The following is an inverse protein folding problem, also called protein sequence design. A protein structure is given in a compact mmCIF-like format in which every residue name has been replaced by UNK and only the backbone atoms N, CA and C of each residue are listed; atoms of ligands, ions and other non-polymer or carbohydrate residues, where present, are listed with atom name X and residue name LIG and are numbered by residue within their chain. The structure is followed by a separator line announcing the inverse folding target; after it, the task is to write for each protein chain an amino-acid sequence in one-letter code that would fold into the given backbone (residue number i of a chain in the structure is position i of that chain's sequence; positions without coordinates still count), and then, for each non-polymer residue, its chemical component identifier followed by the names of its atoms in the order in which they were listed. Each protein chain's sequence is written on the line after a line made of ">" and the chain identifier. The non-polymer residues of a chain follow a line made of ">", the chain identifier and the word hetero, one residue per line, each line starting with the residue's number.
data_IF_674047905359
#
_entry.id   IF_674047905359
#
_cell.length_a   1.000
_cell.length_b   1.000
_cell.length_c   1.000
_cell.angle_alpha   90.00
_cell.angle_beta   90.00
_cell.angle_gamma   90.00
#
_symmetry.space_group_name_H-M   'P 1'
#
loop_
_entity.id
_entity.type
_entity.pdbx_description
1 polymer ?
#
# COMPACT_ATOMS: atom_id res chain seq x y z
N UNK A 1 8.37 5.34 -9.15
CA UNK A 1 8.01 4.96 -10.79
C UNK A 1 6.58 6.05 -11.17
N UNK A 2 5.87 6.44 -10.16
CA UNK A 2 4.79 7.12 -10.60
C UNK A 2 5.25 8.90 -10.05
N UNK A 3 5.10 9.55 -11.00
CA UNK A 3 5.45 11.46 -10.89
C UNK A 3 3.78 11.55 -10.55
N UNK A 4 4.20 12.65 -9.59
CA UNK A 4 3.17 13.74 -9.16
C UNK A 4 1.70 12.39 -9.35
N UNK A 5 1.39 11.49 -8.57
CA UNK A 5 0.13 10.50 -8.14
C UNK A 5 0.99 10.27 -6.20
N UNK A 6 -0.37 10.05 -5.75
CA UNK A 6 0.04 9.27 -4.36
C UNK A 6 0.20 7.37 -4.65
N UNK A 7 0.91 7.05 -3.73
CA UNK A 7 1.45 5.79 -3.47
C UNK A 7 0.81 5.09 -2.16
N UNK A 8 0.67 3.89 -1.85
CA UNK A 8 0.11 3.24 -0.56
C UNK A 8 1.61 2.98 -0.05
N UNK A 9 2.03 2.94 1.25
CA UNK A 9 3.18 2.18 2.00
C UNK A 9 3.46 0.92 0.80
N UNK A 10 4.95 0.96 0.54
CA UNK A 10 5.22 -0.37 0.30
C UNK A 10 6.50 -0.60 0.47
N UNK A 11 6.82 -1.77 0.14
CA UNK A 11 8.57 -2.27 0.49
C UNK A 11 8.63 -3.34 -0.78
N UNK A 12 9.09 -2.50 -1.13
CA UNK A 12 9.96 -3.54 -2.89
C UNK A 12 11.30 -4.82 -2.01
N UNK A 13 10.67 -5.91 -2.97
CA UNK A 13 11.54 -6.61 -2.68
C UNK A 13 11.98 -7.40 -4.38
N UNK A 14 13.66 -7.74 -4.05
CA UNK A 14 13.81 -7.87 -5.72
C UNK A 14 13.75 -9.69 -5.77
N UNK A 15 13.25 -10.61 -4.71
CA UNK A 15 12.35 -11.90 -4.95
C UNK A 15 11.04 -11.96 -4.43
N UNK A 16 10.42 -12.96 -5.03
CA UNK A 16 8.95 -13.00 -4.41
C UNK A 16 8.81 -13.60 -3.09
N UNK A 17 8.28 -12.84 -1.80
CA UNK A 17 8.17 -12.88 -0.47
C UNK A 17 7.17 -12.07 -0.12
N UNK A 18 6.57 -12.97 0.53
CA UNK A 18 5.41 -12.99 1.56
C UNK A 18 5.44 -11.69 2.81
N UNK A 19 4.73 -10.57 2.77
CA UNK A 19 5.44 -9.49 4.22
C UNK A 19 5.17 -10.40 5.49
N UNK A 20 5.98 -10.73 6.35
CA UNK A 20 5.98 -10.34 7.38
C UNK A 20 6.38 -9.88 8.46
N UNK A 21 6.03 -9.79 9.61
CA UNK A 21 5.97 -8.96 10.76
C UNK A 21 7.51 -8.34 10.84
N UNK A 22 8.02 -9.67 11.21
CA UNK A 22 10.25 -8.29 11.13
C UNK A 22 10.85 -7.68 9.81
N UNK A 23 9.52 -8.04 8.67
CA UNK A 23 10.27 -7.22 7.47
C UNK A 23 9.06 -5.92 7.70
N UNK A 24 8.30 -5.89 8.07
CA UNK A 24 7.34 -4.80 8.44
C UNK A 24 7.97 -3.38 9.60
N UNK A 25 8.65 -4.54 11.05
CA UNK A 25 8.87 -3.34 11.66
C UNK A 25 10.56 -2.86 11.29
N UNK A 26 10.93 -3.67 10.58
CA UNK A 26 12.53 -3.35 9.32
C UNK A 26 11.93 -1.87 8.86
N UNK A 27 11.24 -2.23 7.82
CA UNK A 27 11.37 -2.03 6.85
C UNK A 27 10.48 -0.46 6.90
N UNK A 28 9.79 -0.15 7.72
CA UNK A 28 8.58 1.05 7.81
C UNK A 28 8.36 1.78 9.55
N UNK A 29 8.17 2.58 9.87
CA UNK A 29 7.84 3.10 11.00
C UNK A 29 6.82 2.79 11.70
N UNK A 30 6.23 1.77 11.12
CA UNK A 30 5.16 1.06 11.83
C UNK A 30 5.09 0.29 12.87
N UNK A 31 4.13 0.22 13.70
CA UNK A 31 4.04 -1.05 14.49
C UNK A 31 2.59 -1.25 14.66
N UNK A 32 2.55 -2.92 14.09
CA UNK A 32 1.11 -3.51 14.49
C UNK A 32 1.11 -4.71 13.82
N UNK A 33 -0.20 -5.15 13.47
CA UNK A 33 -0.20 -6.43 12.61
C UNK A 33 -0.88 -6.88 11.02
N UNK A 34 -0.54 -7.39 10.45
CA UNK A 34 -0.76 -7.25 8.67
C UNK A 34 -1.48 -8.23 8.63
N UNK A 35 -2.50 -8.49 7.70
CA UNK A 35 -3.63 -9.19 6.90
C UNK A 35 -3.50 -9.43 5.57
N UNK A 36 -2.83 -10.47 4.92
CA UNK A 36 -2.97 -10.75 3.57
C UNK A 36 -4.50 -10.18 2.95
N UNK A 37 -4.71 -9.33 1.87
CA UNK A 37 -5.63 -9.67 1.28
C UNK A 37 -5.90 -9.92 -0.28
N UNK A 38 -4.87 -9.58 -1.10
CA UNK A 38 -4.79 -10.22 -2.57
C UNK A 38 -3.34 -9.78 -3.13
N UNK A 39 -2.84 -10.51 -4.10
CA UNK A 39 -2.49 -10.51 -4.98
C UNK A 39 -2.77 -10.19 -6.13
N UNK A 40 -1.79 -8.61 -6.89
CA UNK A 40 -2.45 -8.40 -8.36
C UNK A 40 -0.92 -8.86 -8.83
N UNK A 41 -1.04 -8.99 -10.50
CA UNK A 41 -0.02 -8.70 -11.53
C UNK A 41 -0.32 -7.67 -12.05
N UNK A 42 0.57 -6.57 -12.35
CA UNK A 42 0.74 -5.65 -13.46
C UNK A 42 1.49 -5.34 -14.02
N UNK A 43 0.60 -5.14 -16.21
CA UNK A 43 1.88 -4.87 -17.37
C UNK A 43 1.98 -4.07 -16.96
N UNK A 44 3.52 -3.18 -17.15
CA UNK A 44 3.61 -1.56 -17.50
C UNK A 44 4.22 -2.41 -19.25
N UNK A 45 4.45 -1.20 -19.66
CA UNK A 45 5.48 -1.58 -21.24
C UNK A 45 6.69 -1.78 -20.82
N UNK A 46 7.56 -1.64 -20.05
CA UNK A 46 8.25 -1.92 -19.71
C UNK A 46 8.81 -2.90 -18.53
N UNK A 47 7.73 -3.19 -18.01
CA UNK A 47 8.09 -4.27 -16.55
C UNK A 47 6.63 -4.84 -16.57
N UNK A 48 6.79 -6.15 -15.74
CA UNK A 48 5.90 -6.25 -14.73
C UNK A 48 6.28 -6.42 -13.85
N UNK A 49 5.19 -5.70 -12.61
CA UNK A 49 4.72 -5.58 -11.19
C UNK A 49 4.18 -6.42 -10.80
N UNK A 50 4.48 -6.85 -9.45
CA UNK A 50 3.79 -8.30 -8.97
C UNK A 50 3.52 -7.43 -7.81
N UNK A 51 2.59 -7.24 -6.90
CA UNK A 51 2.01 -6.58 -5.61
C UNK A 51 1.22 -7.49 -4.91
N UNK A 52 1.20 -7.43 -3.75
CA UNK A 52 0.57 -8.27 -2.53
C UNK A 52 0.29 -7.01 -1.65
N UNK A 53 -1.38 -6.91 -1.85
CA UNK A 53 -1.42 -5.83 -0.70
C UNK A 53 -1.83 -6.67 1.09
N UNK A 54 -1.78 -5.76 1.77
CA UNK A 54 -2.14 -6.24 3.23
C UNK A 54 -2.97 -4.83 3.55
N UNK A 55 -3.83 -5.39 4.68
CA UNK A 55 -4.51 -4.64 6.13
C UNK A 55 -3.76 -4.43 6.88
N UNK A 56 -3.37 -3.04 7.20
CA UNK A 56 -2.62 -2.99 8.42
C UNK A 56 -3.33 -2.75 9.65
N UNK A 57 -3.24 -3.39 11.18
CA UNK A 57 -4.04 -2.90 12.08
C UNK A 57 -2.80 -2.15 13.23
N UNK A 58 -2.69 -1.24 13.05
CA UNK A 58 -1.62 -0.53 13.81
C UNK A 58 -2.00 -0.76 15.47
N UNK A 59 -0.77 -0.85 16.24
CA UNK A 59 -0.50 -1.06 17.80
C UNK A 59 -1.11 0.42 18.42
N UNK A 60 -0.40 1.42 17.78
CA UNK A 60 -0.44 2.61 18.16
C UNK A 60 -1.46 3.85 17.21
N UNK A 61 -1.98 4.96 17.86
CA UNK A 61 -2.84 5.86 17.08
C UNK A 61 -1.67 6.48 16.16
N UNK A 62 -2.24 6.61 14.72
CA UNK A 62 -1.92 7.20 13.33
C UNK A 62 -0.41 7.90 13.22
N UNK A 63 -1.34 9.24 14.03
CA UNK A 63 -0.49 10.88 14.41
C UNK A 63 1.10 10.33 15.31
N UNK A 64 1.40 8.93 15.67
CA UNK A 64 3.10 8.41 16.02
C UNK A 64 3.79 8.22 15.16
N UNK A 65 3.25 8.31 13.64
CA UNK A 65 3.85 7.87 12.30
C UNK A 65 4.96 9.09 12.00
N UNK A 66 5.98 8.35 12.03
CA UNK A 66 6.95 9.56 11.27
C UNK A 66 7.00 9.84 9.87
N UNK A 67 6.91 10.68 8.83
CA UNK A 67 7.60 10.59 7.46
C UNK A 67 6.56 11.27 6.82
N UNK A 68 6.51 11.34 5.37
CA UNK A 68 5.91 12.22 4.44
C UNK A 68 4.34 11.29 4.20
N UNK A 69 3.96 10.66 5.23
CA UNK A 69 2.54 10.08 5.11
C UNK A 69 1.33 11.06 5.26
N UNK A 70 -0.06 11.17 4.61
CA UNK A 70 -1.09 11.69 4.66
C UNK A 70 -1.82 10.62 5.51
N UNK A 71 -2.91 11.04 6.35
CA UNK A 71 -3.68 10.11 6.90
C UNK A 71 -4.76 10.53 6.19
N UNK A 72 -5.63 10.07 5.57
CA UNK A 72 -7.09 10.32 4.49
C UNK A 72 -8.04 9.33 4.91
N UNK A 73 -9.04 9.92 5.08
CA UNK A 73 -10.43 8.98 4.79
C UNK A 73 -10.66 8.10 3.95
N UNK A 74 -11.42 6.94 4.05
CA UNK A 74 -11.94 6.05 2.78
C UNK A 74 -12.59 7.21 1.33
N UNK A 75 -13.73 8.19 2.11
CA UNK A 75 -14.46 8.82 1.52
C UNK A 75 -13.49 9.83 0.63
N UNK A 76 -12.50 10.50 1.14
CA UNK A 76 -11.72 11.52 0.51
C UNK A 76 -10.93 10.91 -0.37
N UNK A 77 -10.61 9.46 -0.73
CA UNK A 77 -9.64 8.66 -1.66
C UNK A 77 -9.66 8.97 -3.13
N UNK A 78 -11.32 9.42 -3.65
CA UNK A 78 -11.01 10.18 -4.89
C UNK A 78 -10.60 11.63 -5.17
N UNK A 79 -10.11 12.07 -3.96
CA UNK A 79 -9.08 13.18 -3.95
C UNK A 79 -7.94 13.32 -4.65
N UNK A 80 -7.41 11.64 -4.63
CA UNK A 80 -5.78 11.74 -4.51
C UNK A 80 -6.16 10.94 -5.57
N UNK A 81 -4.94 11.46 -6.55
CA UNK A 81 -4.98 10.46 -7.94
C UNK A 81 -3.90 9.21 -7.52
N UNK A 82 -3.99 7.72 -7.88
CA UNK A 82 -3.40 6.49 -7.73
C UNK A 82 -3.14 6.30 -8.82
N UNK A 83 -1.74 5.46 -9.17
CA UNK A 83 -1.81 4.28 -10.06
C UNK A 83 -2.96 3.30 -10.44
N UNK A 84 -2.72 3.10 -11.44
CA UNK A 84 -3.82 2.09 -12.08
C UNK A 84 -4.19 0.47 -11.24
N UNK A 85 -3.08 0.36 -10.82
CA UNK A 85 -3.00 -0.42 -10.31
C UNK A 85 -3.73 -0.60 -9.03
N UNK A 86 -2.85 0.05 -8.03
CA UNK A 86 -4.11 0.83 -6.68
C UNK A 86 -5.46 1.20 -6.62
N UNK A 87 -6.01 1.86 -7.87
CA UNK A 87 -7.06 2.16 -8.50
C UNK A 87 -8.11 1.34 -7.83
N UNK A 88 -7.58 -0.39 -9.22
CA UNK A 88 -8.35 -1.28 -9.73
C UNK A 88 -8.54 -2.02 -8.17
N UNK A 89 -7.67 -2.06 -7.30
CA UNK A 89 -7.13 -2.57 -5.86
C UNK A 89 -8.62 -2.06 -4.51
N UNK A 90 -8.49 -1.01 -5.07
CA UNK A 90 -9.56 -0.37 -3.85
C UNK A 90 -10.59 -0.11 -4.37
N UNK A 91 -11.29 -0.23 -6.21
CA UNK A 91 -12.59 -0.51 -6.57
C UNK A 91 -13.08 -1.81 -6.10
N UNK A 92 -11.87 -2.98 -6.29
CA UNK A 92 -12.71 -4.33 -5.75
C UNK A 92 -12.80 -4.48 -4.36
N UNK A 93 -12.49 -3.54 -3.43
CA UNK A 93 -12.37 -3.59 -2.05
C UNK A 93 -13.91 -2.23 -1.63
N UNK A 94 -14.51 -2.52 -2.81
CA UNK A 94 -15.64 -1.15 -2.71
C UNK A 94 -15.68 0.24 -2.65
N UNK A 95 -14.06 0.80 -2.47
CA UNK A 95 -13.87 2.10 -2.38
C UNK A 95 -13.71 2.84 -3.55
N UNK A 96 -14.31 4.54 -2.90
CA UNK A 96 -14.54 5.31 -4.79
C UNK A 96 -13.37 5.93 -4.34
N UNK A 97 -12.84 5.67 -5.94
CA UNK A 97 -11.25 6.37 -6.09
C UNK A 97 -11.82 6.80 -8.13
#
# INVERSE_FOLDING_TARGET
>A
MWHNLYDLPLIETNTETYLSHDMLEKEMPFKGTIKFIEERRHQLTHRSIKARFYEFFPNNHPNSFSGNYTFVSFDSLKKYPFPKLIEKFLKTQGKKV
#
